data_IF_041554746195
#
_entry.id   IF_041554746195
#
_cell.length_a   1.000
_cell.length_b   1.000
_cell.length_c   1.000
_cell.angle_alpha   90.00
_cell.angle_beta   90.00
_cell.angle_gamma   90.00
#
_symmetry.space_group_name_H-M   'P 1'
#
loop_
_entity.id
_entity.type
_entity.pdbx_description
1 polymer ?
#
# COMPACT_ATOMS: atom_id res chain seq x y z
N UNK A 1 -21.52 2.47 -7.84
CA UNK A 1 -20.71 1.46 -7.82
C UNK A 1 -20.92 0.64 -8.38
N UNK A 2 -19.49 0.43 -9.03
CA UNK A 2 -19.33 -0.64 -10.57
C UNK A 2 -18.17 -1.23 -10.32
N UNK A 3 -17.98 -2.46 -9.18
CA UNK A 3 -16.88 -3.20 -9.02
C UNK A 3 -16.42 -3.85 -9.96
N UNK A 4 -16.57 -4.11 -11.33
CA UNK A 4 -16.37 -4.42 -12.34
C UNK A 4 -15.29 -3.55 -12.80
N UNK A 5 -14.90 -2.42 -12.64
CA UNK A 5 -13.63 -1.68 -13.13
C UNK A 5 -12.81 -1.72 -11.89
N UNK A 6 -12.74 -1.89 -11.22
CA UNK A 6 -11.49 -2.24 -10.17
C UNK A 6 -10.69 -3.28 -10.66
N UNK A 7 -9.29 -2.73 -10.86
CA UNK A 7 -7.98 -3.56 -11.28
C UNK A 7 -7.76 -4.57 -10.46
N UNK A 8 -6.89 -5.57 -10.81
CA UNK A 8 -6.22 -6.34 -9.84
C UNK A 8 -5.01 -5.70 -8.78
N UNK A 9 -5.21 -4.61 -9.11
CA UNK A 9 -3.65 -4.09 -8.27
C UNK A 9 -4.69 -3.17 -7.60
N UNK A 10 -5.45 -2.59 -8.00
CA UNK A 10 -5.91 -1.87 -6.84
C UNK A 10 -6.95 -2.63 -5.78
N UNK A 11 -7.51 -3.77 -5.83
CA UNK A 11 -7.74 -4.70 -4.75
C UNK A 11 -6.92 -4.99 -3.92
N UNK A 12 -5.60 -5.45 -4.86
CA UNK A 12 -4.30 -5.51 -3.94
C UNK A 12 -4.18 -4.62 -3.14
N UNK A 13 -4.25 -3.43 -3.44
CA UNK A 13 -3.43 -2.30 -2.90
C UNK A 13 -4.63 -1.89 -1.49
N UNK A 14 -5.64 -2.02 -2.02
CA UNK A 14 -7.21 -1.53 -0.80
C UNK A 14 -6.76 -2.96 0.52
N UNK A 15 -6.47 -3.99 -0.09
CA UNK A 15 -6.41 -5.19 1.33
C UNK A 15 -5.53 -5.19 1.55
N UNK A 16 -4.28 -4.85 1.19
CA UNK A 16 -2.81 -4.74 2.27
C UNK A 16 -2.95 -3.36 3.00
N UNK A 17 -3.79 -2.03 2.31
CA UNK A 17 -4.52 -0.96 3.32
C UNK A 17 -4.98 -1.64 4.55
N UNK A 18 -6.32 -1.98 4.51
CA UNK A 18 -6.83 -2.41 5.44
C UNK A 18 -6.26 -3.52 6.52
N UNK A 19 -5.31 -4.38 5.76
CA UNK A 19 -4.02 -5.24 6.70
C UNK A 19 -3.48 -4.39 7.80
N UNK A 20 -2.64 -2.99 6.57
CA UNK A 20 -1.78 -2.13 7.70
C UNK A 20 -2.48 -1.46 8.62
N UNK A 21 -3.64 -0.92 8.02
CA UNK A 21 -4.88 0.18 9.34
C UNK A 21 -4.93 -0.90 10.39
N UNK A 22 -5.33 -2.28 10.55
CA UNK A 22 -5.65 -3.06 11.67
C UNK A 22 -4.89 -3.45 12.05
N UNK A 23 -3.56 -3.99 11.49
CA UNK A 23 -2.25 -4.24 12.23
C UNK A 23 -1.40 -3.25 12.96
N UNK A 24 -1.58 -1.91 12.82
CA UNK A 24 -1.02 -0.46 13.99
C UNK A 24 -1.76 -0.97 14.94
N UNK A 25 -2.85 -1.37 15.30
CA UNK A 25 -3.46 -1.19 16.47
C UNK A 25 -3.02 -2.76 17.96
N UNK A 26 -2.48 -3.42 16.51
CA UNK A 26 -1.69 -5.07 17.10
C UNK A 26 -0.54 -4.99 17.50
N UNK A 27 -0.24 -5.93 18.43
CA UNK A 27 1.44 -5.30 19.05
C UNK A 27 2.48 -5.52 18.37
N UNK A 28 3.40 -4.86 17.78
CA UNK A 28 4.50 -4.94 16.98
C UNK A 28 5.75 -5.43 17.50
N UNK A 29 5.80 -4.69 19.07
CA UNK A 29 7.04 -5.18 20.10
C UNK A 29 6.91 -5.79 21.11
N UNK A 30 7.43 -7.10 21.38
CA UNK A 30 7.11 -7.24 23.23
C UNK A 30 8.76 -6.68 23.94
N UNK A 31 8.55 -6.60 25.01
CA UNK A 31 9.19 -5.93 25.76
C UNK A 31 9.15 -7.25 26.87
N UNK A 32 9.95 -7.95 27.28
CA UNK A 32 10.19 -9.17 28.67
C UNK A 32 11.25 -8.84 29.70
N UNK A 33 10.68 -8.80 30.44
CA UNK A 33 11.56 -8.38 31.95
C UNK A 33 11.80 -9.66 32.68
N UNK A 34 13.32 -10.04 32.87
CA UNK A 34 13.39 -11.73 33.45
C UNK A 34 13.96 -10.98 35.01
N UNK A 35 12.97 -11.37 35.68
CA UNK A 35 13.19 -11.36 37.53
C UNK A 35 13.29 -12.63 37.95
N UNK A 36 14.28 -12.92 38.78
CA UNK A 36 14.25 -14.10 39.68
C UNK A 36 13.50 -14.91 40.11
N UNK A 37 12.09 -15.35 39.83
CA UNK A 37 10.80 -15.74 40.08
C UNK A 37 9.56 -14.92 39.40
N UNK A 38 9.80 -14.04 38.62
CA UNK A 38 8.47 -13.56 38.10
C UNK A 38 8.84 -12.96 36.51
N UNK A 39 8.19 -13.42 35.39
CA UNK A 39 8.60 -12.97 34.17
C UNK A 39 7.03 -11.85 33.17
N UNK A 40 7.71 -10.68 33.49
CA UNK A 40 6.55 -9.79 32.72
C UNK A 40 7.04 -9.00 31.31
N UNK A 41 6.31 -10.08 30.64
CA UNK A 41 5.87 -8.92 29.58
C UNK A 41 4.72 -7.93 29.15
N UNK A 42 5.19 -6.79 28.30
CA UNK A 42 4.40 -5.76 28.40
C UNK A 42 4.72 -5.80 26.29
N UNK A 43 3.30 -5.90 25.77
CA UNK A 43 3.47 -5.66 24.60
C UNK A 43 2.80 -4.06 23.89
N UNK A 44 3.26 -3.58 22.69
CA UNK A 44 3.34 -2.29 22.35
C UNK A 44 3.05 -2.39 21.03
N UNK A 45 1.82 -1.75 20.65
CA UNK A 45 1.33 -1.62 19.79
C UNK A 45 1.84 -0.40 18.55
N UNK A 46 1.95 -0.17 17.02
CA UNK A 46 2.63 0.98 16.28
C UNK A 46 2.67 1.85 17.12
N UNK A 47 1.83 2.65 17.49
CA UNK A 47 1.11 3.86 18.33
C UNK A 47 2.14 4.25 19.26
N UNK A 48 2.36 3.22 20.22
CA UNK A 48 3.13 3.24 21.21
C UNK A 48 4.51 3.34 20.73
N UNK A 49 4.95 2.63 19.82
CA UNK A 49 6.06 2.46 19.37
C UNK A 49 7.02 3.37 18.14
N UNK A 50 5.84 4.31 17.91
CA UNK A 50 6.51 5.04 16.22
C UNK A 50 6.23 6.44 16.49
N UNK A 51 5.28 7.00 17.53
CA UNK A 51 5.54 8.30 17.80
C UNK A 51 4.30 9.36 16.15
N UNK A 52 5.42 9.36 15.37
CA UNK A 52 4.88 10.13 13.98
C UNK A 52 4.83 9.16 12.68
N UNK A 53 5.31 7.95 12.96
CA UNK A 53 5.40 6.65 11.85
C UNK A 53 4.16 6.49 11.53
N UNK A 54 4.04 6.16 12.78
CA UNK A 54 2.58 5.28 12.73
C UNK A 54 1.37 6.22 12.30
N UNK A 55 0.99 7.53 12.39
CA UNK A 55 0.13 8.46 11.49
C UNK A 55 0.88 8.23 10.04
N UNK A 56 1.92 8.23 9.40
CA UNK A 56 2.41 7.95 8.03
C UNK A 56 2.00 6.84 7.71
N UNK A 57 1.58 5.98 8.51
CA UNK A 57 1.25 4.14 7.77
C UNK A 57 0.04 4.13 7.88
N UNK A 58 -0.62 4.87 8.96
CA UNK A 58 -2.51 5.12 9.07
C UNK A 58 -2.69 5.90 7.70
N UNK A 59 -2.06 7.24 6.84
CA UNK A 59 -2.64 7.86 6.22
C UNK A 59 -2.33 7.00 4.78
N UNK A 60 -0.83 6.07 4.50
CA UNK A 60 -1.17 5.42 3.60
C UNK A 60 -1.82 4.14 3.44
N UNK A 61 -2.40 3.24 4.37
CA UNK A 61 -3.39 2.97 4.24
C UNK A 61 -4.93 3.14 4.21
N UNK A 62 -5.49 4.55 4.58
CA UNK A 62 -6.86 5.18 4.09
C UNK A 62 -6.32 5.81 2.93
N UNK A 63 -5.25 5.98 2.12
CA UNK A 63 -5.02 6.40 1.33
C UNK A 63 -5.32 5.56 0.08
N UNK A 64 -4.55 4.04 0.35
CA UNK A 64 -5.17 3.04 -0.19
C UNK A 64 -6.60 2.10 -0.35
N UNK A 65 -7.08 2.23 0.72
CA UNK A 65 -8.63 2.06 0.73
C UNK A 65 -9.68 3.13 0.03
N UNK A 66 -9.21 4.49 0.15
CA UNK A 66 -9.90 5.55 -0.05
C UNK A 66 -9.42 5.77 -1.46
N UNK A 67 -8.70 5.45 -2.03
CA UNK A 67 -8.24 4.63 -3.72
C UNK A 67 -9.13 4.13 -4.62
N UNK A 68 -9.42 2.64 -3.99
CA UNK A 68 -10.63 1.77 -4.00
C UNK A 68 -11.98 2.56 -4.43
N UNK A 69 -12.07 3.39 -3.49
CA UNK A 69 -13.70 3.80 -2.96
C UNK A 69 -13.55 4.92 -4.11
N UNK A 70 -12.96 5.53 -4.25
CA UNK A 70 -12.91 6.64 -5.66
C UNK A 70 -12.82 6.54 -7.38
N UNK A 71 -12.19 5.33 -7.19
CA UNK A 71 -12.09 4.38 -8.40
C UNK A 71 -13.31 3.85 -8.84
N UNK A 72 -14.09 3.70 -7.63
CA UNK A 72 -15.42 2.78 -7.77
C UNK A 72 -16.63 3.82 -8.01
N UNK A 73 -16.47 4.94 -7.60
CA UNK A 73 -17.52 6.13 -7.64
C UNK A 73 -17.37 7.11 -9.09
N UNK A 74 -15.77 7.52 -8.93
CA UNK A 74 -15.59 8.42 -10.53
C UNK A 74 -15.20 8.00 -11.76
N UNK A 75 -15.86 8.14 -12.45
CA UNK A 75 -16.77 8.05 -14.22
C UNK A 75 -15.02 8.10 -15.01
N UNK A 76 -14.27 9.33 -14.69
CA UNK A 76 -12.93 9.26 -15.44
C UNK A 76 -12.06 8.22 -15.58
N UNK A 77 -11.35 8.03 -15.79
CA UNK A 77 -10.27 7.37 -15.89
C UNK A 77 -9.40 8.05 -15.72
N UNK A 78 -8.68 8.70 -16.35
CA UNK A 78 -7.49 9.74 -15.75
C UNK A 78 -7.20 10.33 -14.38
N UNK A 79 -8.65 10.40 -13.35
CA UNK A 79 -8.25 10.61 -12.50
C UNK A 79 -7.80 9.49 -11.70
N UNK A 80 -7.92 8.77 -11.80
CA UNK A 80 -7.23 6.95 -11.19
C UNK A 80 -6.07 6.83 -11.84
N UNK A 81 -5.46 6.72 -12.64
CA UNK A 81 -4.01 6.61 -13.12
C UNK A 81 -3.44 7.77 -12.36
N UNK A 82 -3.45 8.93 -12.41
CA UNK A 82 -2.38 9.91 -11.84
C UNK A 82 -2.50 10.13 -10.16
N UNK A 83 -3.96 9.41 -9.10
CA UNK A 83 -4.07 9.23 -8.17
C UNK A 83 -3.06 8.25 -7.60
N UNK A 84 -3.55 6.76 -8.39
CA UNK A 84 -2.12 5.39 -8.43
C UNK A 84 -0.62 5.80 -8.45
N UNK A 85 -0.46 6.70 -9.00
CA UNK A 85 0.91 7.43 -9.61
C UNK A 85 1.65 8.33 -8.13
N UNK A 86 0.84 9.03 -7.63
CA UNK A 86 0.44 9.61 -6.17
C UNK A 86 0.97 8.75 -5.28
N UNK A 87 0.03 7.82 -5.48
CA UNK A 87 0.23 6.74 -3.94
C UNK A 87 1.64 6.02 -4.36
N UNK A 88 1.63 5.72 -5.62
CA UNK A 88 2.97 4.52 -5.76
C UNK A 88 3.79 5.78 -4.92
N UNK A 89 4.56 6.59 -5.55
CA UNK A 89 5.48 7.63 -4.75
C UNK A 89 5.15 7.65 -3.42
N UNK A 90 4.20 7.90 -2.92
CA UNK A 90 3.50 8.03 -1.23
C UNK A 90 4.35 6.62 -0.65
N UNK A 91 3.77 5.14 -0.91
CA UNK A 91 4.18 4.40 -1.04
C UNK A 91 5.41 3.76 -0.51
N UNK A 92 6.08 4.32 -1.92
CA UNK A 92 7.90 4.15 -2.01
C UNK A 92 8.51 4.24 -0.89
N UNK A 93 8.12 6.08 -0.41
CA UNK A 93 8.48 6.87 0.58
C UNK A 93 8.78 6.11 2.36
N UNK A 94 6.98 5.75 2.44
CA UNK A 94 6.75 4.96 3.40
C UNK A 94 7.03 3.86 3.98
N UNK A 95 7.61 2.80 2.63
CA UNK A 95 8.48 1.46 2.62
C UNK A 95 9.71 1.51 2.84
N UNK A 96 10.49 2.74 2.00
CA UNK A 96 11.75 2.92 2.55
C UNK A 96 11.71 2.88 4.46
N UNK A 97 10.64 4.12 4.74
CA UNK A 97 10.92 4.59 6.45
C UNK A 97 10.86 3.30 7.08
N UNK A 98 9.69 2.52 6.75
CA UNK A 98 9.14 1.63 7.42
C UNK A 98 10.27 0.58 7.82
N UNK A 99 10.19 0.44 6.39
CA UNK A 99 11.49 -1.00 6.31
C UNK A 99 13.44 -0.56 7.52
N UNK A 100 13.36 1.12 7.29
CA UNK A 100 14.06 1.24 8.41
C UNK A 100 14.04 1.42 9.85
N UNK A 101 12.73 1.64 9.88
CA UNK A 101 11.97 1.92 11.23
C UNK A 101 12.02 0.10 11.92
N UNK A 102 11.00 -0.73 11.23
CA UNK A 102 11.65 -1.68 11.81
C UNK A 102 12.86 -2.69 11.65
N UNK A 103 13.50 -2.97 11.08
CA UNK A 103 15.28 -3.25 11.32
C UNK A 103 15.68 -2.91 12.43
N UNK A 104 15.44 -1.55 12.54
CA UNK A 104 16.35 -0.42 13.91
C UNK A 104 15.03 -0.56 14.86
N UNK A 105 15.47 -1.19 15.88
CA UNK A 105 15.11 -1.41 17.39
C UNK A 105 14.30 0.49 17.63
N UNK A 106 13.45 0.79 17.92
CA UNK A 106 13.33 1.81 18.21
C UNK A 106 14.06 2.68 19.43
N UNK A 107 14.75 3.61 19.28
CA UNK A 107 15.54 4.01 20.34
C UNK A 107 14.95 4.15 21.98
N UNK A 108 13.81 3.94 22.01
CA UNK A 108 12.48 3.75 23.09
C UNK A 108 12.21 2.56 23.58
N UNK A 109 12.89 1.69 23.28
CA UNK A 109 13.23 0.12 23.39
C UNK A 109 14.66 -0.81 23.78
N UNK A 110 15.51 0.17 23.40
CA UNK A 110 16.66 0.00 23.80
C UNK A 110 16.84 -0.57 25.06
N UNK A 111 17.20 -1.18 25.80
CA UNK A 111 17.01 -2.09 27.00
C UNK A 111 18.73 -1.23 27.50
N UNK A 112 18.43 -0.67 28.76
CA UNK A 112 19.66 -0.15 29.50
C UNK A 112 20.67 -1.36 29.45
N UNK A 113 22.07 -1.31 29.20
CA UNK A 113 23.34 -1.97 29.16
C UNK A 113 22.62 -2.81 30.65
N UNK A 114 22.71 -4.01 30.83
CA UNK A 114 23.10 -4.79 31.81
C UNK A 114 22.07 -5.23 32.60
N UNK A 115 20.80 -4.76 32.27
CA UNK A 115 19.36 -5.10 32.96
C UNK A 115 19.07 -6.21 31.88
N UNK A 116 18.25 -7.28 32.81
CA UNK A 116 17.69 -8.46 31.90
C UNK A 116 16.37 -8.20 31.44
N UNK A 117 16.57 -7.25 30.05
CA UNK A 117 15.17 -6.95 29.67
C UNK A 117 15.60 -7.46 28.02
N UNK A 118 14.58 -8.42 27.63
CA UNK A 118 14.59 -8.99 26.61
C UNK A 118 13.77 -7.69 25.38
N UNK A 119 14.21 -7.06 24.32
CA UNK A 119 12.96 -6.55 23.16
C UNK A 119 12.97 -7.40 21.85
N UNK A 120 11.95 -7.94 21.84
CA UNK A 120 11.41 -8.85 20.62
C UNK A 120 10.46 -7.62 19.71
N UNK A 121 10.38 -8.72 18.18
CA UNK A 121 9.68 -8.18 17.06
C UNK A 121 8.31 -9.33 17.44
N UNK A 122 7.56 -8.39 17.01
CA UNK A 122 6.55 -10.18 16.50
C UNK A 122 6.08 -9.98 15.65
N UNK A 123 5.51 -11.17 15.00
CA UNK A 123 5.11 -11.24 13.18
C UNK A 123 4.14 -9.92 12.75
N UNK A 124 3.68 -9.36 13.64
CA UNK A 124 2.73 -8.57 13.65
C UNK A 124 3.56 -7.64 12.55
N UNK A 125 4.71 -7.22 13.20
CA UNK A 125 5.33 -5.95 12.98
C UNK A 125 6.51 -6.31 11.45
N UNK A 126 6.24 -7.06 10.66
CA UNK A 126 7.05 -7.97 9.68
C UNK A 126 5.37 -8.11 8.59
N UNK A 127 4.22 -8.24 9.13
CA UNK A 127 2.96 -8.44 8.49
C UNK A 127 2.86 -6.29 8.73
N UNK A 128 2.66 -6.34 9.00
CA UNK A 128 2.53 -4.73 8.78
C UNK A 128 3.86 -3.86 7.93
N UNK A 129 4.81 -4.61 7.45
CA UNK A 129 6.10 -4.21 6.69
C UNK A 129 5.98 -4.81 5.11
N UNK A 130 4.59 -6.48 5.22
CA UNK A 130 4.69 -6.65 4.10
C UNK A 130 3.49 -6.30 3.46
N UNK A 131 2.14 -5.60 4.48
CA UNK A 131 1.38 -4.52 4.28
C UNK A 131 1.55 -3.32 3.40
N UNK A 132 2.95 -2.90 3.86
CA UNK A 132 3.41 -1.64 3.24
C UNK A 132 3.62 -2.04 1.65
N UNK A 133 4.15 -3.04 1.81
CA UNK A 133 4.96 -3.63 0.07
C UNK A 133 4.29 -3.64 -0.36
N UNK A 134 2.52 -4.45 -0.20
CA UNK A 134 1.61 -5.08 -1.01
C UNK A 134 0.40 -3.88 -1.42
N UNK A 135 0.53 -2.69 -0.59
CA UNK A 135 0.52 -1.58 -0.53
C UNK A 135 0.83 -0.62 -2.39
N UNK A 136 2.35 -0.97 -1.87
CA UNK A 136 3.32 -0.03 -3.12
C UNK A 136 3.40 -1.07 -4.50
N UNK A 137 3.49 -2.63 -4.27
CA UNK A 137 3.09 -3.46 -5.23
C UNK A 137 1.66 -3.39 -6.08
N UNK A 138 0.55 -3.44 -5.22
CA UNK A 138 -0.84 -3.01 -5.36
C UNK A 138 -0.95 -1.74 -7.06
N UNK A 139 -0.15 -0.36 -6.29
CA UNK A 139 -0.28 0.83 -6.46
C UNK A 139 0.51 0.67 -8.12
N UNK A 140 1.53 0.00 -8.01
CA UNK A 140 2.01 -0.51 -9.19
C UNK A 140 1.63 -0.97 -10.25
N UNK A 141 0.84 -2.52 -10.17
CA UNK A 141 -0.03 -2.91 -10.83
C UNK A 141 -1.15 -2.65 -11.54
N UNK A 142 -1.20 -1.41 -10.30
CA UNK A 142 -2.65 -0.93 -11.10
C UNK A 142 -2.67 0.47 -12.07
N UNK A 143 -1.35 0.76 -12.27
CA UNK A 143 -0.64 1.97 -13.28
C UNK A 143 -0.88 1.13 -14.41
N UNK A 144 -0.04 -0.40 -14.08
CA UNK A 144 0.17 -0.66 -15.61
C UNK A 144 -0.91 -1.90 -16.22
N UNK A 145 -1.93 -1.59 -15.84
CA UNK A 145 -3.06 -2.41 -16.32
C UNK A 145 -3.90 -1.68 -16.70
N UNK A 146 -3.50 -1.44 -18.33
CA UNK A 146 -4.34 -0.45 -19.38
C UNK A 146 -5.58 -0.94 -19.53
N UNK A 147 -5.81 -2.08 -19.09
CA UNK A 147 -7.27 -3.17 -19.65
C UNK A 147 -8.35 -2.33 -20.02
N UNK A 148 -8.33 -1.41 -21.52
CA UNK A 148 -9.89 -0.51 -21.39
C UNK A 148 -11.32 -1.57 -21.99
N UNK A 149 -10.79 -2.81 -22.24
CA UNK A 149 -11.51 -3.75 -22.27
C UNK A 149 -11.62 -5.51 -21.73
N UNK A 150 -12.44 -5.85 -21.87
CA UNK A 150 -12.71 -7.50 -21.96
C UNK A 150 -12.42 -7.72 -22.83
N UNK A 151 -11.42 -9.38 -22.76
CA UNK A 151 -10.98 -10.00 -23.54
C UNK A 151 -12.20 -10.51 -24.43
N UNK A 152 -12.03 -9.42 -25.77
CA UNK A 152 -12.59 -10.04 -27.25
C UNK A 152 -13.77 -8.55 -27.24
N UNK A 153 -13.65 -8.05 -26.56
CA UNK A 153 -14.76 -6.76 -27.12
C UNK A 153 -13.97 -5.93 -27.25
N UNK A 154 -14.12 -4.89 -28.63
CA UNK A 154 -13.25 -3.76 -29.46
C UNK A 154 -13.74 -2.42 -28.68
N UNK A 155 -13.29 -1.67 -28.09
CA UNK A 155 -13.57 -0.39 -27.46
C UNK A 155 -12.58 0.69 -28.04
N UNK A 156 -13.18 1.83 -28.23
CA UNK A 156 -12.60 3.05 -29.05
C UNK A 156 -11.63 3.33 -27.69
N UNK A 157 -11.24 4.39 -28.09
CA UNK A 157 -9.90 5.12 -26.94
C UNK A 157 -10.37 6.07 -26.01
N UNK A 158 -11.60 5.69 -25.75
CA UNK A 158 -12.30 6.20 -24.46
C UNK A 158 -13.20 5.03 -23.76
N UNK A 159 -12.93 4.20 -24.36
CA UNK A 159 -14.05 2.43 -23.30
C UNK A 159 -15.02 2.22 -23.51
N UNK A 160 -15.68 2.79 -25.06
CA UNK A 160 -17.32 2.69 -25.18
C UNK A 160 -17.09 1.45 -26.41
N UNK A 161 -17.70 0.61 -26.12
CA UNK A 161 -17.50 -0.72 -26.96
C UNK A 161 -18.00 -0.51 -28.70
N UNK A 162 -17.12 -0.93 -29.38
CA UNK A 162 -17.38 -0.50 -30.99
C UNK A 162 -17.06 -1.89 -31.39
N UNK A 163 -18.42 -2.16 -32.79
CA UNK A 163 -18.71 -3.56 -33.24
C UNK A 163 -17.19 -3.65 -34.07
N UNK A 164 -16.11 -2.90 -34.64
CA UNK A 164 -15.39 -2.76 -35.72
C UNK A 164 -13.55 -1.66 -34.67
N UNK A 165 -12.80 -2.23 -35.07
CA UNK A 165 -11.35 -1.82 -34.75
C UNK A 165 -11.52 -0.26 -35.55
N UNK A 166 -10.95 0.78 -34.69
CA UNK A 166 -11.26 2.44 -35.17
C UNK A 166 -10.27 2.32 -36.65
N UNK A 167 -10.51 2.84 -37.63
CA UNK A 167 -10.31 3.11 -39.27
C UNK A 167 -8.96 3.65 -38.49
N UNK A 168 -7.13 3.59 -38.75
CA UNK A 168 -6.55 3.98 -37.98
C UNK A 168 -6.39 4.93 -39.11
N UNK A 169 -6.64 6.43 -39.37
CA UNK A 169 -6.45 7.73 -39.82
C UNK A 169 -4.99 7.10 -40.55
N UNK A 170 -4.67 7.04 -41.76
CA UNK A 170 -3.46 7.05 -42.13
C UNK A 170 -2.92 8.70 -42.22
N UNK A 171 -2.25 8.87 -41.73
CA UNK A 171 -1.43 10.37 -41.44
C UNK A 171 -0.61 10.36 -42.58
N UNK A 172 -0.85 11.31 -43.95
CA UNK A 172 -0.08 11.59 -45.03
C UNK A 172 1.40 11.28 -44.58
N UNK A 173 1.89 10.80 -45.26
CA UNK A 173 3.60 10.85 -44.68
C UNK A 173 4.28 12.14 -45.45
N UNK A 174 5.25 12.28 -44.18
CA UNK A 174 5.55 14.36 -44.63
C UNK A 174 6.16 13.82 -45.53
N UNK A 175 6.17 14.87 -46.27
CA UNK A 175 6.54 15.11 -47.99
C UNK A 175 8.57 15.34 -47.79
N UNK A 176 8.80 14.29 -48.43
CA UNK A 176 10.45 14.15 -49.00
C UNK A 176 10.91 15.30 -49.33
N UNK A 177 11.85 15.42 -48.86
CA UNK A 177 12.72 16.85 -49.30
C UNK A 177 13.63 16.29 -49.52
#
# INVERSE_FOLDING_TARGET
>A
MDLRRLRAGEWMAAVSGVALVVGLFLPWYEVSVQDHGADATIRLSAWEAYSAVDILLLVLGVLAVGLLVVTAIQRTAAVGIAADAMLTIFAGIVAAVATIRVLNLPRSLEPPAGLPIETGRTAIAWLGLLAVYGVLAGAILAMRDERFSRDGELTDGTGVPVEAAPEIELLPAPPRS
#
